data_IF_419610233887
#
_entry.id   IF_419610233887
#
_cell.length_a   1.000
_cell.length_b   1.000
_cell.length_c   1.000
_cell.angle_alpha   90.00
_cell.angle_beta   90.00
_cell.angle_gamma   90.00
#
_symmetry.space_group_name_H-M   'P 1'
#
loop_
_entity.id
_entity.type
_entity.pdbx_description
1 polymer ?
#
# COMPACT_ATOMS: atom_id res chain seq x y z
N UNK A 1 31.83 31.96 -28.46
CA UNK A 1 32.49 31.71 -27.74
C UNK A 1 31.31 31.29 -26.52
N UNK A 2 31.23 29.71 -26.68
CA UNK A 2 30.42 28.62 -25.57
C UNK A 2 31.36 28.80 -24.40
N UNK A 3 30.59 29.16 -23.40
CA UNK A 3 31.16 28.58 -22.31
C UNK A 3 29.80 27.99 -21.37
N UNK A 4 30.04 26.71 -20.86
CA UNK A 4 29.60 25.57 -20.30
C UNK A 4 28.65 25.58 -18.77
N UNK A 5 27.92 24.87 -18.51
CA UNK A 5 27.39 24.41 -17.62
C UNK A 5 28.60 23.71 -17.03
N UNK A 6 28.11 24.30 -15.32
CA UNK A 6 28.92 23.12 -14.22
C UNK A 6 27.50 23.43 -13.02
N UNK A 7 27.25 21.90 -12.57
CA UNK A 7 26.28 21.40 -11.29
C UNK A 7 26.66 21.54 -10.14
N UNK A 8 26.41 21.85 -9.16
CA UNK A 8 27.01 21.67 -7.81
C UNK A 8 25.60 21.71 -6.28
N UNK A 9 24.69 21.11 -5.81
CA UNK A 9 25.19 20.15 -4.96
C UNK A 9 26.10 20.57 -3.91
N UNK A 10 26.33 20.69 -2.61
CA UNK A 10 25.33 19.31 -1.73
C UNK A 10 25.65 20.22 -0.36
N UNK A 11 24.96 20.40 1.01
CA UNK A 11 25.64 19.87 2.03
C UNK A 11 26.20 21.13 3.17
N UNK A 12 25.34 21.36 3.88
CA UNK A 12 25.77 22.67 5.18
C UNK A 12 24.98 22.50 6.39
N UNK A 13 26.09 21.47 7.52
CA UNK A 13 25.79 21.38 8.71
C UNK A 13 24.43 20.92 9.37
N UNK A 14 24.61 19.67 10.28
CA UNK A 14 25.45 19.33 11.45
C UNK A 14 25.16 20.01 12.69
N UNK A 15 24.16 19.89 13.22
CA UNK A 15 23.85 20.40 14.64
C UNK A 15 22.78 19.53 15.48
N UNK A 16 23.24 18.82 16.21
CA UNK A 16 22.52 18.90 17.60
C UNK A 16 23.59 17.85 18.80
N UNK A 17 24.37 18.65 19.28
CA UNK A 17 24.88 17.87 20.52
C UNK A 17 23.93 18.51 22.15
N UNK A 18 23.53 17.91 22.44
CA UNK A 18 23.18 18.00 23.71
C UNK A 18 23.00 16.59 24.99
N UNK A 19 24.37 16.24 25.19
CA UNK A 19 24.79 15.54 26.03
C UNK A 19 23.94 15.57 27.40
N UNK A 20 22.74 15.13 28.23
CA UNK A 20 22.69 15.28 29.43
C UNK A 20 22.46 14.07 30.17
N UNK A 21 23.20 13.23 30.57
CA UNK A 21 23.07 12.37 31.06
C UNK A 21 22.32 12.29 32.55
N UNK A 22 21.13 11.46 32.91
CA UNK A 22 20.78 10.99 34.44
C UNK A 22 20.60 9.84 34.78
N UNK A 23 21.75 9.36 35.59
CA UNK A 23 21.47 7.94 36.30
C UNK A 23 20.35 8.18 37.70
N UNK A 24 19.76 7.35 37.42
CA UNK A 24 18.76 6.50 38.77
C UNK A 24 17.80 5.87 38.45
N UNK A 25 17.93 4.89 39.23
CA UNK A 25 17.53 3.58 38.97
C UNK A 25 16.01 3.89 39.63
N UNK A 26 15.16 2.55 39.37
CA UNK A 26 14.22 2.02 40.61
C UNK A 26 13.83 0.98 39.87
N UNK A 27 13.92 -0.20 41.03
CA UNK A 27 13.40 -1.56 40.91
C UNK A 27 12.24 -2.17 41.11
N UNK A 28 12.02 -3.09 40.08
CA UNK A 28 10.51 -3.53 39.50
C UNK A 28 9.59 -3.50 40.42
N UNK A 29 8.23 -3.98 39.59
CA UNK A 29 7.24 -4.68 39.33
C UNK A 29 6.73 -4.94 38.14
N UNK A 30 6.77 -6.48 37.65
CA UNK A 30 5.75 -7.03 36.17
C UNK A 30 4.38 -7.02 36.79
N UNK A 31 3.64 -6.26 36.04
CA UNK A 31 2.00 -6.20 35.94
C UNK A 31 1.04 -5.88 35.00
N UNK A 32 0.82 -6.16 34.31
CA UNK A 32 -0.65 -5.80 32.81
C UNK A 32 0.26 -4.73 31.71
N UNK A 33 1.50 -5.80 31.17
CA UNK A 33 1.31 -5.25 29.30
C UNK A 33 -0.03 -5.77 28.86
N UNK A 34 -1.14 -4.86 29.12
CA UNK A 34 -1.88 -4.62 28.03
C UNK A 34 -1.58 -4.20 27.33
N UNK A 35 -1.71 -4.75 25.74
CA UNK A 35 -1.73 -4.43 24.01
C UNK A 35 -1.78 -2.84 24.17
N UNK A 36 -0.91 -1.95 24.53
CA UNK A 36 -0.33 -0.62 24.38
C UNK A 36 -1.00 -0.52 22.93
N UNK A 37 -2.31 -0.03 22.72
CA UNK A 37 -3.18 0.06 21.48
C UNK A 37 -2.34 1.11 20.79
N UNK A 38 -1.50 0.33 19.86
CA UNK A 38 -0.76 0.68 18.82
C UNK A 38 -1.01 2.06 18.45
N UNK A 39 -1.08 3.26 18.44
CA UNK A 39 -1.43 4.42 17.87
C UNK A 39 -1.38 3.83 16.52
N UNK A 40 -2.51 4.32 15.87
CA UNK A 40 -2.19 3.97 14.67
C UNK A 40 -1.97 5.20 13.88
N UNK A 41 -0.52 5.14 13.55
CA UNK A 41 0.28 6.29 12.99
C UNK A 41 -0.19 6.62 11.39
N UNK A 42 -0.75 7.67 11.20
CA UNK A 42 -1.83 8.07 10.08
C UNK A 42 -0.62 7.85 9.16
N UNK A 43 -1.02 6.71 7.88
CA UNK A 43 -0.30 5.97 6.77
C UNK A 43 0.52 7.27 6.21
N UNK A 44 1.68 6.85 5.84
CA UNK A 44 2.22 8.50 5.31
C UNK A 44 2.12 9.10 4.00
N UNK A 45 1.61 8.04 3.51
CA UNK A 45 0.85 8.25 1.89
C UNK A 45 -0.57 8.97 2.20
N UNK A 46 -1.33 8.68 3.37
CA UNK A 46 -2.75 8.94 3.17
C UNK A 46 -2.93 10.78 2.77
N UNK A 47 -2.24 11.57 3.49
CA UNK A 47 -1.74 12.93 3.27
C UNK A 47 -1.42 13.45 1.95
N UNK A 48 -0.82 12.76 1.00
CA UNK A 48 -0.45 12.64 -0.34
C UNK A 48 -2.04 12.16 -1.01
N UNK A 49 -2.54 11.29 -0.77
CA UNK A 49 -3.63 10.84 -1.79
C UNK A 49 -5.21 11.89 -1.13
N UNK A 50 -4.98 12.16 0.20
CA UNK A 50 -5.86 13.47 0.32
C UNK A 50 -5.74 14.51 -0.75
N UNK A 51 -4.71 15.00 -0.87
CA UNK A 51 -4.25 16.32 -1.43
C UNK A 51 -4.03 15.97 -2.89
N UNK A 52 -4.20 14.61 -3.27
CA UNK A 52 -4.64 14.59 -4.85
C UNK A 52 -6.31 14.50 -4.78
N UNK A 53 -6.91 13.63 -3.88
CA UNK A 53 -8.57 13.98 -4.09
C UNK A 53 -9.04 15.31 -4.11
N UNK A 54 -8.20 16.67 -2.93
CA UNK A 54 -8.72 17.64 -3.47
C UNK A 54 -8.52 18.31 -4.76
N UNK A 55 -7.11 18.05 -5.59
CA UNK A 55 -6.87 18.73 -6.68
C UNK A 55 -8.15 18.09 -7.50
N UNK A 56 -7.94 16.70 -7.91
CA UNK A 56 -8.88 16.45 -8.80
C UNK A 56 -10.55 16.79 -8.32
N UNK A 57 -10.99 17.37 -7.14
CA UNK A 57 -12.50 17.97 -6.93
C UNK A 57 -12.26 19.16 -7.62
N UNK A 58 -11.05 20.04 -7.66
CA UNK A 58 -10.66 21.40 -8.50
C UNK A 58 -10.53 21.59 -9.73
N UNK A 59 -10.13 20.16 -10.29
CA UNK A 59 -10.27 20.11 -11.69
C UNK A 59 -8.80 20.59 -11.87
N UNK A 60 -7.69 20.35 -11.15
CA UNK A 60 -6.35 20.45 -11.22
C UNK A 60 -5.72 19.22 -11.25
N UNK A 61 -5.79 18.49 -12.50
CA UNK A 61 -4.93 17.21 -13.18
C UNK A 61 -3.74 17.61 -12.95
N UNK A 62 -2.67 18.48 -13.09
CA UNK A 62 -1.14 18.58 -12.78
C UNK A 62 -0.89 18.70 -11.47
N UNK A 63 -2.02 19.51 -10.20
CA UNK A 63 -1.60 19.20 -9.04
C UNK A 63 -1.81 17.67 -8.56
N UNK A 64 -2.87 17.21 -8.92
CA UNK A 64 -3.31 16.21 -8.34
C UNK A 64 -2.17 14.92 -9.01
N UNK A 65 -1.58 14.87 -10.06
CA UNK A 65 -0.46 14.03 -10.61
C UNK A 65 0.77 14.06 -9.67
N UNK A 66 0.55 15.60 -9.33
CA UNK A 66 1.91 15.86 -8.51
C UNK A 66 1.87 14.81 -6.69
N UNK A 67 0.51 15.44 -6.45
CA UNK A 67 0.58 14.71 -5.16
C UNK A 67 0.24 12.88 -5.11
N UNK A 68 -0.15 12.84 -6.03
CA UNK A 68 -0.05 11.05 -6.36
C UNK A 68 1.24 10.54 -6.48
N UNK A 69 2.40 11.37 -7.24
CA UNK A 69 4.20 11.08 -6.50
C UNK A 69 4.67 11.11 -5.62
N UNK A 70 4.15 11.63 -4.55
CA UNK A 70 4.31 11.76 -3.52
C UNK A 70 4.09 10.56 -2.43
N UNK A 71 2.29 10.78 -2.95
CA UNK A 71 1.84 9.38 -2.08
C UNK A 71 2.93 7.74 -2.71
N UNK A 72 2.97 7.82 -3.96
CA UNK A 72 3.86 7.04 -4.45
C UNK A 72 5.00 6.84 -3.55
N UNK A 73 5.64 7.89 -3.55
CA UNK A 73 6.97 7.90 -2.34
C UNK A 73 6.71 7.58 -1.65
N UNK A 74 6.14 7.90 -0.73
CA UNK A 74 6.25 7.27 0.76
C UNK A 74 5.02 6.09 0.70
N UNK A 75 4.64 5.88 -0.12
CA UNK A 75 4.35 4.26 -0.04
C UNK A 75 5.26 3.23 0.15
N UNK A 76 6.00 3.45 -0.99
CA UNK A 76 7.02 3.19 -1.40
C UNK A 76 8.16 2.85 -0.39
N UNK A 77 8.35 3.95 0.35
CA UNK A 77 9.23 3.77 1.57
C UNK A 77 8.79 3.01 2.78
N UNK A 78 7.38 3.02 2.98
CA UNK A 78 6.83 2.31 3.95
C UNK A 78 6.73 1.22 3.87
N UNK A 79 7.16 0.43 2.62
CA UNK A 79 6.96 -1.05 2.02
C UNK A 79 5.91 -2.05 2.91
N UNK A 80 4.88 -1.00 3.00
CA UNK A 80 3.74 -1.83 3.27
C UNK A 80 2.87 -2.01 2.61
N UNK A 81 2.02 -3.17 2.32
CA UNK A 81 1.10 -3.40 0.94
C UNK A 81 0.05 -2.62 0.72
N UNK A 82 -0.81 -1.78 2.29
CA UNK A 82 -1.98 -1.23 2.02
C UNK A 82 -1.52 0.11 1.09
N UNK A 83 -0.19 0.79 1.39
CA UNK A 83 0.54 1.79 1.13
C UNK A 83 0.16 1.64 -1.08
N UNK A 84 0.82 0.02 -1.02
CA UNK A 84 0.91 0.19 -2.62
C UNK A 84 -0.96 -0.05 -3.16
N UNK A 85 -1.40 -1.05 -2.64
CA UNK A 85 -2.66 -0.56 -2.76
C UNK A 85 -3.28 0.58 -3.17
N UNK A 86 -3.39 1.33 -2.04
CA UNK A 86 -4.38 2.50 -1.95
C UNK A 86 -4.24 3.37 -2.94
N UNK A 87 -2.40 3.46 -3.06
CA UNK A 87 -1.92 4.17 -4.56
C UNK A 87 -2.42 3.71 -5.72
N UNK A 88 -2.48 2.18 -5.82
CA UNK A 88 -3.03 1.55 -7.21
C UNK A 88 -4.22 1.87 -7.20
N UNK A 89 -5.24 2.39 -6.40
CA UNK A 89 -6.57 2.78 -6.26
C UNK A 89 -6.64 4.00 -7.35
N UNK A 90 -5.50 5.09 -6.71
CA UNK A 90 -5.23 6.36 -6.44
C UNK A 90 -4.49 6.91 -8.55
N UNK A 91 -3.93 5.45 -8.88
CA UNK A 91 -3.57 6.09 -9.96
C UNK A 91 -4.82 5.65 -11.09
N UNK A 92 -5.57 4.58 -10.97
CA UNK A 92 -6.94 4.77 -11.20
C UNK A 92 -7.66 5.43 -11.55
N UNK A 93 -7.95 6.36 -10.01
CA UNK A 93 -8.56 7.84 -10.14
C UNK A 93 -8.02 9.21 -10.83
N UNK A 94 -6.87 9.01 -10.65
CA UNK A 94 -5.94 10.13 -11.68
C UNK A 94 -6.37 9.90 -13.02
N UNK A 95 -6.47 8.53 -13.71
CA UNK A 95 -6.43 8.43 -15.16
C UNK A 95 -8.04 8.28 -15.31
N UNK A 96 -9.00 8.02 -14.47
CA UNK A 96 -10.24 8.33 -14.95
C UNK A 96 -10.51 10.57 -15.33
N UNK A 97 -9.48 10.73 -14.18
CA UNK A 97 -9.47 12.24 -14.82
C UNK A 97 -8.38 13.21 -15.20
N UNK A 98 -8.10 12.06 -16.38
CA UNK A 98 -7.39 12.92 -17.41
C UNK A 98 -8.10 12.58 -18.41
N UNK A 99 -7.44 12.79 -19.69
CA UNK A 99 -7.94 12.77 -20.81
C UNK A 99 -7.68 11.24 -21.28
N UNK A 100 -7.37 10.04 -21.00
CA UNK A 100 -7.15 8.62 -21.15
C UNK A 100 -7.29 7.86 -20.03
N UNK A 101 -9.17 7.65 -19.87
CA UNK A 101 -9.16 6.98 -18.56
C UNK A 101 -8.28 5.66 -18.01
N UNK A 102 -8.05 5.04 -19.40
CA UNK A 102 -6.80 3.80 -19.39
C UNK A 102 -5.97 3.80 -18.76
N UNK A 103 -5.22 5.37 -18.96
CA UNK A 103 -3.76 5.81 -18.72
C UNK A 103 -3.44 5.04 -17.66
N UNK A 104 -4.49 4.84 -15.94
CA UNK A 104 -4.12 4.48 -14.66
C UNK A 104 -3.87 3.23 -14.85
N UNK A 105 -4.16 2.39 -15.85
CA UNK A 105 -4.51 0.59 -15.63
C UNK A 105 -3.16 0.34 -15.54
N UNK A 106 -1.84 0.22 -16.47
CA UNK A 106 -0.62 -0.67 -16.48
C UNK A 106 0.18 -0.02 -15.00
N UNK A 107 -0.19 1.03 -14.50
CA UNK A 107 -0.02 1.78 -13.21
C UNK A 107 -0.39 0.65 -12.16
N UNK A 108 -1.74 0.92 -11.74
CA UNK A 108 -2.39 -0.11 -10.97
C UNK A 108 -1.75 -1.21 -10.59
N UNK A 109 -2.03 -1.83 -12.21
CA UNK A 109 -1.56 -3.31 -11.99
C UNK A 109 0.18 -3.54 -11.19
N UNK A 110 0.86 -2.76 -11.45
CA UNK A 110 2.27 -3.05 -11.21
C UNK A 110 2.44 -2.78 -9.63
N UNK A 111 1.21 -1.79 -9.03
CA UNK A 111 1.07 -1.79 -7.58
C UNK A 111 0.53 -2.91 -7.03
N UNK A 112 -0.46 -3.17 -7.24
CA UNK A 112 -1.51 -4.16 -6.52
C UNK A 112 -0.65 -5.86 -6.64
N UNK A 113 0.20 -5.94 -7.90
CA UNK A 113 1.69 -6.74 -7.48
C UNK A 113 2.29 -6.59 -6.62
N UNK A 114 2.66 -5.65 -6.51
CA UNK A 114 3.49 -5.17 -5.31
C UNK A 114 2.79 -5.04 -4.07
N UNK A 115 1.41 -4.96 -4.00
CA UNK A 115 0.55 -5.10 -2.17
C UNK A 115 0.37 -6.51 -2.54
N UNK A 116 0.27 -7.53 -3.68
CA UNK A 116 -0.49 -9.07 -3.28
C UNK A 116 1.46 -9.53 -2.98
N UNK A 117 2.77 -9.59 -2.97
CA UNK A 117 3.74 -9.99 -3.15
C UNK A 117 4.15 -9.25 -1.53
N UNK A 118 4.06 -8.56 -1.05
CA UNK A 118 4.23 -7.91 0.63
C UNK A 118 2.98 -8.21 1.08
N UNK A 119 1.76 -8.77 0.70
CA UNK A 119 0.72 -9.25 1.90
C UNK A 119 1.26 -11.05 1.87
N UNK A 120 1.33 -11.28 0.91
CA UNK A 120 1.50 -13.25 0.81
C UNK A 120 3.19 -12.68 2.07
N UNK A 121 3.86 -12.20 1.80
CA UNK A 121 5.19 -12.21 2.67
C UNK A 121 5.15 -11.93 4.17
N UNK A 122 4.45 -10.97 4.65
CA UNK A 122 3.53 -10.62 5.80
C UNK A 122 2.98 -11.48 6.22
N UNK A 123 1.94 -12.99 5.21
CA UNK A 123 1.34 -13.77 5.96
C UNK A 123 -0.11 -12.57 6.21
N UNK A 124 -0.59 -11.77 5.84
CA UNK A 124 -1.52 -11.03 5.56
C UNK A 124 -2.89 -11.47 4.78
N UNK A 125 -3.71 -11.92 5.25
CA UNK A 125 -4.98 -12.94 4.10
C UNK A 125 -5.70 -11.59 3.89
N UNK A 126 -6.04 -10.85 4.93
CA UNK A 126 -6.75 -8.95 4.43
C UNK A 126 -5.81 -8.67 3.05
N UNK A 127 -4.57 -8.69 2.99
CA UNK A 127 -3.33 -8.11 1.69
C UNK A 127 -3.83 -8.72 0.90
N UNK A 128 -3.64 -10.03 0.49
CA UNK A 128 -4.18 -10.53 -0.12
C UNK A 128 -5.78 -10.76 -0.96
N UNK A 129 -6.27 -10.48 -0.40
CA UNK A 129 -7.87 -10.71 -0.95
C UNK A 129 -8.33 -8.95 -1.41
N UNK A 130 -7.40 -8.17 -0.41
CA UNK A 130 -7.43 -6.72 -0.88
C UNK A 130 -7.34 -6.62 -2.45
N UNK A 131 -6.15 -7.44 -2.79
CA UNK A 131 -5.12 -7.23 -4.00
C UNK A 131 -6.28 -8.33 -5.09
N UNK A 132 -6.44 -9.22 -4.94
CA UNK A 132 -7.51 -10.26 -5.59
C UNK A 132 -8.80 -9.75 -6.09
N UNK A 133 -9.30 -8.89 -5.02
CA UNK A 133 -10.20 -8.04 -5.28
C UNK A 133 -9.85 -6.51 -6.71
N UNK A 134 -9.14 -6.17 -6.39
CA UNK A 134 -8.57 -5.04 -7.15
C UNK A 134 -8.28 -5.82 -9.00
N UNK A 135 -7.30 -6.82 -8.42
CA UNK A 135 -7.69 -7.66 -10.02
C UNK A 135 -8.51 -7.93 -10.33
N UNK A 136 -9.51 -8.63 -9.70
CA UNK A 136 -10.72 -8.98 -10.26
C UNK A 136 -11.48 -7.64 -10.72
N UNK A 137 -11.58 -6.61 -10.36
CA UNK A 137 -12.47 -5.63 -10.60
C UNK A 137 -11.58 -5.06 -11.75
N UNK A 138 -10.31 -5.26 -12.41
CA UNK A 138 -9.70 -5.10 -13.90
C UNK A 138 -10.06 -5.48 -14.51
N UNK A 139 -10.72 -7.04 -14.53
CA UNK A 139 -10.58 -8.14 -15.54
C UNK A 139 -9.60 -8.83 -15.22
N UNK A 140 -8.43 -8.99 -14.49
CA UNK A 140 -6.78 -9.84 -14.57
C UNK A 140 -7.52 -10.78 -13.99
N UNK A 141 -8.11 -11.85 -14.68
CA UNK A 141 -8.64 -13.22 -14.09
C UNK A 141 -7.75 -14.26 -13.88
N UNK A 142 -6.42 -14.57 -14.47
CA UNK A 142 -5.24 -15.43 -13.87
C UNK A 142 -5.10 -15.26 -12.54
N UNK A 143 -4.54 -13.67 -12.46
CA UNK A 143 -3.90 -13.00 -11.29
C UNK A 143 -4.57 -13.26 -10.05
N UNK A 144 -6.43 -12.96 -10.55
CA UNK A 144 -6.91 -13.14 -9.63
C UNK A 144 -7.01 -14.43 -8.69
N UNK A 145 -7.57 -15.65 -9.84
CA UNK A 145 -7.09 -17.06 -9.73
C UNK A 145 -6.17 -17.39 -8.81
N UNK A 146 -4.63 -16.84 -9.29
CA UNK A 146 -3.88 -16.94 -8.15
C UNK A 146 -3.63 -16.75 -6.94
N UNK A 147 -3.65 -15.30 -6.80
CA UNK A 147 -4.00 -14.60 -5.61
C UNK A 147 -5.43 -15.64 -4.54
N UNK A 148 -6.49 -15.43 -4.83
CA UNK A 148 -7.45 -16.31 -4.64
C UNK A 148 -6.75 -17.99 -3.81
N UNK A 149 -5.95 -18.57 -4.32
CA UNK A 149 -5.09 -19.52 -4.34
C UNK A 149 -4.21 -19.55 -2.83
N UNK A 150 -3.53 -18.48 -3.12
CA UNK A 150 -2.70 -17.61 -2.04
C UNK A 150 -3.17 -17.77 -0.95
N UNK A 151 -4.92 -16.86 -0.80
CA UNK A 151 -5.52 -16.67 0.40
C UNK A 151 -6.19 -18.07 1.01
N UNK A 152 -6.29 -18.75 -0.11
CA UNK A 152 -7.08 -20.68 0.62
C UNK A 152 -5.78 -20.68 1.37
N UNK A 153 -4.09 -20.74 0.59
CA UNK A 153 -3.03 -21.43 1.77
C UNK A 153 -2.97 -20.42 3.16
N UNK A 154 -3.54 -18.93 2.98
CA UNK A 154 -3.19 -18.55 4.29
C UNK A 154 -4.63 -18.25 5.18
N UNK A 155 -6.00 -19.20 4.53
CA UNK A 155 -6.84 -19.06 5.47
C UNK A 155 -6.60 -20.47 5.97
N UNK A 156 -5.87 -21.25 5.85
CA UNK A 156 -5.87 -22.55 6.93
C UNK A 156 -5.40 -22.67 8.29
N UNK A 157 -4.60 -21.03 8.36
CA UNK A 157 -4.44 -20.73 9.35
C UNK A 157 -5.51 -19.58 10.52
N UNK A 158 -6.50 -19.89 9.94
CA UNK A 158 -7.49 -18.98 10.70
C UNK A 158 -8.57 -18.18 9.64
N UNK A 159 -10.03 -17.49 9.17
CA UNK A 159 -10.90 -16.97 8.52
C UNK A 159 -11.65 -16.79 9.39
N UNK A 160 -11.96 -15.27 9.30
CA UNK A 160 -12.86 -14.26 9.35
C UNK A 160 -14.00 -14.48 8.45
N UNK A 161 -15.93 -14.85 8.92
CA UNK A 161 -16.56 -14.98 8.17
C UNK A 161 -16.66 -13.38 7.15
N UNK A 162 -16.17 -12.69 7.10
CA UNK A 162 -16.01 -11.29 6.28
C UNK A 162 -15.00 -11.99 4.72
N UNK A 163 -13.90 -12.47 5.76
CA UNK A 163 -12.58 -13.13 4.12
C UNK A 163 -13.51 -13.95 4.00
N UNK A 164 -14.27 -15.16 4.87
CA UNK A 164 -14.71 -16.16 3.71
C UNK A 164 -15.72 -15.80 2.85
N UNK A 165 -16.51 -14.99 3.05
CA UNK A 165 -17.57 -14.14 2.66
C UNK A 165 -16.55 -13.73 0.51
N UNK A 166 -15.57 -12.77 1.25
CA UNK A 166 -14.64 -12.47 0.05
C UNK A 166 -14.21 -13.83 -0.78
N UNK A 167 -13.96 -14.27 -0.49
CA UNK A 167 -13.00 -15.91 -1.23
C UNK A 167 -14.36 -16.40 -1.59
N UNK A 168 -15.53 -16.45 -1.40
CA UNK A 168 -16.61 -17.06 -1.87
C UNK A 168 -17.47 -16.32 -3.14
N UNK A 169 -17.35 -14.93 -2.91
CA UNK A 169 -17.33 -13.88 -4.03
C UNK A 169 -16.61 -13.90 -4.96
N UNK A 170 -15.02 -13.97 -4.74
CA UNK A 170 -14.33 -13.97 -6.23
C UNK A 170 -14.56 -15.59 -6.65
N UNK A 171 -14.69 -16.63 -6.13
CA UNK A 171 -15.21 -17.77 -6.23
C UNK A 171 -15.96 -18.17 -7.26
N UNK A 172 -17.00 -17.84 -7.23
CA UNK A 172 -18.75 -17.53 -7.70
C UNK A 172 -18.76 -16.84 -9.00
N UNK A 173 -17.89 -16.14 -9.23
CA UNK A 173 -17.82 -15.04 -10.38
C UNK A 173 -17.14 -16.08 -11.39
N UNK A 174 -16.18 -17.03 -11.00
CA UNK A 174 -15.36 -17.68 -11.58
C UNK A 174 -14.65 -18.95 -10.97
N UNK A 175 -15.83 -20.79 -10.63
CA UNK A 175 -15.14 -21.84 -10.36
C UNK A 175 -13.61 -21.99 -10.01
N UNK A 176 -12.76 -21.58 -8.98
CA UNK A 176 -11.01 -21.98 -9.01
C UNK A 176 -10.94 -23.22 -8.77
N UNK A 177 -10.55 -24.03 -9.36
CA UNK A 177 -9.74 -25.55 -9.22
C UNK A 177 -8.69 -25.66 -8.12
N UNK A 178 -8.89 -25.75 -6.96
CA UNK A 178 -7.76 -26.62 -5.70
C UNK A 178 -7.52 -27.41 -6.16
N UNK A 179 -6.02 -27.89 -6.41
CA UNK A 179 -5.68 -29.03 -6.27
C UNK A 179 -5.64 -29.48 -4.86
N UNK A 180 -5.89 -30.90 -3.98
CA UNK A 180 -7.01 -31.10 -3.22
C UNK A 180 -5.01 -31.32 -2.12
N UNK A 181 -4.08 -31.64 -2.56
CA UNK A 181 -3.02 -31.90 -1.69
C UNK A 181 -1.83 -30.70 -2.03
N UNK A 182 -2.05 -29.61 -0.99
CA UNK A 182 -0.38 -29.38 -0.26
C UNK A 182 -0.75 -29.33 1.09
#
# INVERSE_FOLDING_TARGET
MLTRRTVGAVVGSVGLMLSSALVSGAVGIPGAGGPAAASQSVAPWAVHLATMDRALQAGDVAAAQTAWRDAYGAAHASRRWDGFAETGDAALRLGRASASPAAGVPRARELYLSALFRARDTGSLDGVLRAAGSFHALGDRDVTSQAVRMAHRLAARGVTPSQRAMIAKLIADRPITFPEDI
#
